data_IF_581582610960
#
_entry.id   IF_581582610960
#
_cell.length_a   1.000
_cell.length_b   1.000
_cell.length_c   1.000
_cell.angle_alpha   90.00
_cell.angle_beta   90.00
_cell.angle_gamma   90.00
#
_symmetry.space_group_name_H-M   'P 1'
#
loop_
_entity.id
_entity.type
_entity.pdbx_description
1 polymer ?
#
# COMPACT_ATOMS: atom_id res chain seq x y z
N UNK A 1 -16.91 17.82 -15.18
CA UNK A 1 -15.24 17.69 -14.76
C UNK A 1 -14.92 17.09 -13.78
N UNK A 2 -14.50 15.55 -13.82
CA UNK A 2 -14.64 14.57 -12.81
C UNK A 2 -13.48 14.47 -11.79
N UNK A 3 -12.83 16.18 -11.07
CA UNK A 3 -11.76 16.17 -10.19
C UNK A 3 -12.59 17.15 -9.26
N UNK A 4 -13.44 16.43 -8.24
CA UNK A 4 -13.81 16.96 -7.18
C UNK A 4 -13.46 16.59 -6.25
N UNK A 5 -12.54 17.52 -4.81
CA UNK A 5 -11.64 17.53 -4.10
C UNK A 5 -12.23 16.67 -2.85
N UNK A 6 -13.74 16.88 -2.65
CA UNK A 6 -14.25 16.26 -1.53
C UNK A 6 -14.37 14.65 -1.68
N UNK A 7 -13.65 14.28 -3.13
CA UNK A 7 -14.14 12.66 -3.01
C UNK A 7 -12.59 11.90 -3.02
N UNK A 8 -11.48 13.15 -2.39
CA UNK A 8 -10.01 12.49 -2.20
C UNK A 8 -10.27 11.93 -0.69
N UNK A 9 -9.73 10.87 -0.30
CA UNK A 9 -9.74 9.81 0.80
C UNK A 9 -8.07 9.84 0.75
N UNK A 10 -7.81 9.80 2.07
CA UNK A 10 -6.28 9.79 2.51
C UNK A 10 -6.05 9.18 3.22
N UNK A 11 -5.45 7.68 3.31
CA UNK A 11 -5.16 6.44 3.94
C UNK A 11 -4.20 5.87 3.95
N UNK A 12 -3.41 5.73 5.29
CA UNK A 12 -1.73 5.78 5.16
C UNK A 12 -1.81 4.20 4.54
N UNK A 13 -0.69 3.98 4.23
CA UNK A 13 0.19 2.70 3.53
C UNK A 13 1.42 2.48 3.27
N UNK A 14 1.84 1.90 4.12
CA UNK A 14 3.52 1.46 4.15
C UNK A 14 3.60 0.14 3.39
N UNK A 15 3.81 -0.03 2.71
CA UNK A 15 4.31 -1.41 1.51
C UNK A 15 5.43 -1.83 2.49
N UNK A 16 6.21 -1.51 3.12
CA UNK A 16 7.22 -2.15 3.88
C UNK A 16 6.91 -2.75 5.33
N UNK A 17 5.78 -2.94 5.62
CA UNK A 17 4.52 -2.89 7.22
C UNK A 17 3.44 -3.66 6.67
N UNK A 18 3.58 -4.87 6.76
CA UNK A 18 2.39 -5.61 6.52
C UNK A 18 1.05 -5.26 7.33
N UNK A 19 1.22 -4.55 8.32
CA UNK A 19 0.25 -4.10 9.64
C UNK A 19 -0.56 -3.09 8.83
N UNK A 20 0.69 -1.83 8.41
CA UNK A 20 0.48 -0.68 7.91
C UNK A 20 -0.73 -1.03 6.66
N UNK A 21 -0.28 -2.13 5.77
CA UNK A 21 -0.96 -2.59 4.59
C UNK A 21 -2.27 -3.27 5.00
N UNK A 22 -2.69 -3.74 5.82
CA UNK A 22 -3.72 -4.59 6.22
C UNK A 22 -4.69 -3.36 6.98
N UNK A 23 -4.17 -2.51 7.75
CA UNK A 23 -4.99 -1.50 8.45
C UNK A 23 -5.68 -0.61 7.23
N UNK A 24 -5.00 -0.35 6.17
CA UNK A 24 -4.69 0.99 4.88
C UNK A 24 -6.25 -0.01 4.43
N UNK A 25 -6.44 -1.24 4.14
CA UNK A 25 -7.44 -2.16 3.08
C UNK A 25 -8.37 -1.95 4.39
N UNK A 26 -8.41 -2.21 5.81
CA UNK A 26 -10.07 -2.24 6.13
C UNK A 26 -10.40 -0.46 6.43
N UNK A 27 -9.33 0.31 6.13
CA UNK A 27 -9.90 1.87 6.53
C UNK A 27 -10.81 2.06 4.69
N UNK A 28 -10.20 1.88 3.90
CA UNK A 28 -10.58 1.59 2.79
C UNK A 28 -11.82 1.18 2.35
N UNK A 29 -12.27 -0.39 2.85
CA UNK A 29 -12.98 -0.97 2.90
C UNK A 29 -14.07 -0.46 3.92
N UNK A 30 -14.16 0.55 4.62
CA UNK A 30 -15.35 1.04 5.32
C UNK A 30 -16.32 2.20 4.88
N UNK A 31 -14.69 3.00 3.98
CA UNK A 31 -15.54 4.41 3.23
C UNK A 31 -16.32 4.21 2.19
N UNK A 32 -15.69 3.16 1.17
CA UNK A 32 -15.98 2.40 0.32
C UNK A 32 -16.71 0.59 0.04
N UNK A 33 -17.24 0.46 -0.53
CA UNK A 33 -17.92 -0.95 -0.72
C UNK A 33 -17.01 -1.80 -2.42
N UNK A 34 -16.36 -1.41 -2.50
CA UNK A 34 -15.87 -1.85 -4.28
C UNK A 34 -14.54 -0.58 -4.28
N UNK A 35 -13.40 -1.89 -4.76
CA UNK A 35 -12.37 -0.76 -5.85
C UNK A 35 -12.83 -1.88 -7.18
N UNK A 36 -12.80 -0.13 -7.78
CA UNK A 36 -12.95 -0.87 -9.38
C UNK A 36 -11.34 -0.84 -9.99
N UNK A 37 -10.51 -0.02 -9.44
CA UNK A 37 -9.13 -0.09 -9.75
C UNK A 37 -8.10 -0.39 -8.74
N UNK A 38 -6.97 -0.73 -8.84
CA UNK A 38 -6.18 -0.53 -7.95
C UNK A 38 -4.72 -0.49 -8.64
N UNK A 39 -4.13 1.18 -8.55
CA UNK A 39 -3.30 1.30 -8.95
C UNK A 39 -1.62 0.95 -8.09
N UNK A 40 -1.03 0.10 -8.33
CA UNK A 40 0.37 -0.63 -7.42
C UNK A 40 1.72 0.71 -8.00
N UNK A 41 1.49 1.98 -7.90
CA UNK A 41 2.08 2.85 -8.38
C UNK A 41 3.90 2.55 -7.43
N UNK A 42 3.68 2.79 -5.89
CA UNK A 42 4.75 3.48 -5.03
C UNK A 42 5.68 2.38 -4.83
N UNK A 43 6.85 2.62 -5.00
CA UNK A 43 7.86 1.90 -4.95
C UNK A 43 9.29 2.49 -4.70
N UNK A 44 10.54 2.19 -3.84
CA UNK A 44 11.60 2.36 -3.80
C UNK A 44 12.84 2.01 -4.52
N UNK A 45 13.36 2.81 -4.86
CA UNK A 45 14.57 2.40 -6.12
C UNK A 45 16.19 2.95 -5.24
N UNK A 46 17.06 2.50 -5.31
CA UNK A 46 18.72 2.76 -4.86
C UNK A 46 18.66 3.04 -3.73
N UNK A 47 17.96 2.10 -3.23
CA UNK A 47 17.99 2.00 -1.12
C UNK A 47 19.38 1.95 -0.66
N UNK A 48 19.93 2.23 -0.03
CA UNK A 48 21.49 2.72 0.33
C UNK A 48 22.31 1.79 1.21
N UNK A 49 21.68 1.13 1.84
CA UNK A 49 22.24 0.20 2.25
C UNK A 49 21.28 -1.30 2.59
N UNK A 50 21.32 -2.54 2.47
CA UNK A 50 20.72 -3.86 3.08
C UNK A 50 20.09 -3.74 3.90
N UNK A 51 19.12 -3.65 4.27
CA UNK A 51 18.03 -3.29 5.06
C UNK A 51 17.00 -4.44 5.02
N UNK A 52 16.50 -4.86 6.50
CA UNK A 52 15.13 -5.64 6.49
C UNK A 52 13.83 -4.78 7.42
N UNK A 53 13.01 -4.42 6.50
CA UNK A 53 11.48 -4.44 7.43
C UNK A 53 11.31 -4.51 8.72
N UNK A 54 10.46 -4.11 9.26
CA UNK A 54 9.82 -4.43 10.67
C UNK A 54 9.30 -6.30 10.20
N UNK A 55 9.03 -6.61 9.26
CA UNK A 55 8.61 -8.19 8.34
C UNK A 55 9.81 -8.65 8.54
N UNK A 56 10.91 -8.16 8.10
CA UNK A 56 12.04 -9.18 7.95
C UNK A 56 12.62 -9.46 6.45
N UNK A 57 11.91 -8.81 5.79
CA UNK A 57 12.37 -8.63 4.47
C UNK A 57 13.26 -8.06 3.93
N UNK A 58 13.82 -7.68 2.55
CA UNK A 58 14.45 -6.88 2.29
C UNK A 58 13.70 -5.95 1.71
N UNK A 59 14.56 -4.66 2.50
CA UNK A 59 13.14 -3.23 1.63
C UNK A 59 13.30 -3.08 0.10
N UNK A 60 13.72 -3.15 -0.65
CA UNK A 60 13.43 -3.31 -2.04
C UNK A 60 12.22 -4.14 -2.25
N UNK A 61 12.61 -5.24 -1.53
CA UNK A 61 11.48 -6.49 -2.35
C UNK A 61 10.62 -6.23 -1.30
N UNK A 62 9.97 -6.09 -0.11
CA UNK A 62 8.98 -6.14 0.05
C UNK A 62 8.33 -4.84 -0.02
N UNK A 63 8.42 -3.53 -0.17
CA UNK A 63 7.97 -2.75 -0.62
C UNK A 63 7.52 -2.57 -2.14
N UNK A 64 8.04 -3.01 -2.61
CA UNK A 64 7.83 -3.36 -4.35
C UNK A 64 7.10 -4.25 -5.08
N UNK A 65 7.34 -5.55 -4.18
CA UNK A 65 6.29 -6.53 -4.72
C UNK A 65 5.57 -7.08 -3.53
N UNK A 66 6.11 -7.43 -2.02
CA UNK A 66 5.39 -8.42 -0.94
C UNK A 66 3.84 -7.45 -0.84
N UNK A 67 4.32 -6.16 -0.26
CA UNK A 67 3.57 -5.17 0.39
C UNK A 67 2.49 -4.90 -0.53
N UNK A 68 2.10 -4.67 -2.16
CA UNK A 68 1.46 -4.69 -3.12
C UNK A 68 0.91 -6.01 -3.68
N UNK A 69 1.30 -6.69 -3.68
CA UNK A 69 0.67 -8.93 -3.56
C UNK A 69 0.17 -8.62 -2.22
N UNK A 70 0.22 -8.14 -1.26
CA UNK A 70 -0.77 -8.14 0.29
C UNK A 70 -1.87 -7.38 0.05
N UNK A 71 -1.66 -5.80 -0.15
CA UNK A 71 -3.10 -5.32 -0.55
C UNK A 71 -3.93 -6.16 -1.51
N UNK A 72 -3.11 -6.39 -2.65
CA UNK A 72 -4.00 -7.64 -3.92
C UNK A 72 -5.09 -8.40 -3.58
N UNK A 73 -4.78 -9.14 -2.20
CA UNK A 73 -5.18 -10.53 -2.25
C UNK A 73 -6.37 -9.97 -0.83
N UNK A 74 -5.72 -9.00 -0.43
CA UNK A 74 -6.49 -8.58 1.15
C UNK A 74 -8.20 -7.78 0.92
N UNK A 75 -7.69 -6.96 -0.17
CA UNK A 75 -9.57 -6.32 -0.91
C UNK A 75 -10.23 -7.36 -0.74
#
# INVERSE_FOLDING_TARGET
MGCDATRLILVKCDLADFSSVRECAKEILKEEEKIDILINNAGVMFYPKYEKTVDGHEMTWQSNHLGKNLFLIIR
#
